data_IF_122042002110
#
_entry.id   IF_122042002110
#
_cell.length_a   1.000
_cell.length_b   1.000
_cell.length_c   1.000
_cell.angle_alpha   90.00
_cell.angle_beta   90.00
_cell.angle_gamma   90.00
#
_symmetry.space_group_name_H-M   'P 1'
#
loop_
_entity.id
_entity.type
_entity.pdbx_description
1 polymer ?
#
# COMPACT_ATOMS: atom_id res chain seq x y z
N UNK A 1 6.46 -26.58 14.41
CA UNK A 1 5.65 -26.31 12.90
C UNK A 1 5.14 -27.66 12.16
N UNK A 2 6.01 -28.15 12.11
CA UNK A 2 5.27 -29.83 11.35
C UNK A 2 4.46 -30.80 12.07
N UNK A 3 4.14 -30.69 13.60
CA UNK A 3 3.03 -30.45 14.19
C UNK A 3 1.57 -30.22 14.13
N UNK A 4 1.76 -28.47 14.34
CA UNK A 4 0.82 -27.52 14.35
C UNK A 4 -0.40 -27.38 12.84
N UNK A 5 1.17 -27.66 11.79
CA UNK A 5 0.16 -27.69 10.85
C UNK A 5 -1.12 -27.94 10.46
N UNK A 6 -1.51 -29.69 10.68
CA UNK A 6 -2.65 -30.13 10.27
C UNK A 6 -3.31 -30.39 11.34
N UNK A 7 -3.33 -29.58 12.45
CA UNK A 7 -3.87 -29.15 13.34
C UNK A 7 -4.99 -27.61 13.17
N UNK A 8 -3.98 -27.13 12.88
CA UNK A 8 -4.16 -25.70 12.23
C UNK A 8 -5.19 -26.00 11.09
N UNK A 9 -5.13 -26.81 10.08
CA UNK A 9 -5.89 -27.55 8.93
C UNK A 9 -7.72 -27.51 9.61
N UNK A 10 -7.18 -28.88 10.31
CA UNK A 10 -8.42 -29.11 10.53
C UNK A 10 -9.34 -28.25 11.44
N UNK A 11 -8.40 -27.16 12.45
CA UNK A 11 -9.66 -25.73 13.33
C UNK A 11 -10.00 -25.33 12.31
N UNK A 12 -9.60 -24.85 10.67
CA UNK A 12 -9.49 -23.99 9.59
C UNK A 12 -11.17 -24.43 8.84
N UNK A 13 -10.52 -25.99 8.72
CA UNK A 13 -12.50 -26.75 8.08
C UNK A 13 -13.17 -26.65 9.00
N UNK A 14 -13.08 -27.10 10.20
CA UNK A 14 -14.23 -27.46 11.36
C UNK A 14 -14.90 -25.64 11.20
N UNK A 15 -14.15 -24.81 11.49
CA UNK A 15 -14.95 -23.39 11.35
C UNK A 15 -15.56 -23.15 9.97
N UNK A 16 -14.81 -23.59 9.01
CA UNK A 16 -15.72 -23.41 7.77
C UNK A 16 -16.91 -23.84 7.97
N UNK A 17 -17.08 -25.74 7.90
CA UNK A 17 -18.28 -25.93 8.12
C UNK A 17 -19.34 -25.86 9.56
N UNK A 18 -18.69 -25.22 10.30
CA UNK A 18 -19.63 -24.44 11.55
C UNK A 18 -20.37 -23.62 10.70
N UNK A 19 -19.49 -22.60 10.18
CA UNK A 19 -20.25 -21.41 9.76
C UNK A 19 -21.22 -21.39 8.63
N UNK A 20 -20.84 -22.62 7.65
CA UNK A 20 -21.99 -22.75 6.30
C UNK A 20 -23.27 -23.45 7.20
N UNK A 21 -23.00 -24.65 8.04
CA UNK A 21 -24.36 -25.17 8.47
C UNK A 21 -24.91 -23.65 9.04
N UNK A 22 -24.50 -23.22 9.75
CA UNK A 22 -24.57 -21.85 10.41
C UNK A 22 -25.91 -20.86 9.67
N UNK A 23 -24.78 -20.60 8.03
CA UNK A 23 -26.24 -20.00 6.56
C UNK A 23 -27.01 -20.69 6.43
N UNK A 24 -26.69 -22.52 6.12
CA UNK A 24 -28.08 -23.03 6.15
C UNK A 24 -29.02 -22.82 6.61
N UNK A 25 -29.09 -22.90 7.86
CA UNK A 25 -29.89 -22.53 8.89
C UNK A 25 -30.96 -21.20 8.78
N UNK A 26 -29.97 -20.27 7.83
CA UNK A 26 -30.93 -19.05 8.30
C UNK A 26 -32.34 -19.15 7.23
N UNK A 27 -33.06 -18.26 7.83
CA UNK A 27 -34.58 -18.38 7.24
C UNK A 27 -34.64 -17.30 6.35
N UNK A 28 -33.87 -16.35 6.55
CA UNK A 28 -33.87 -14.61 5.78
C UNK A 28 -33.14 -14.66 4.89
N UNK A 29 -32.14 -15.66 3.94
CA UNK A 29 -31.59 -15.90 3.36
C UNK A 29 -31.90 -16.56 1.97
N UNK A 30 -32.20 -15.91 0.81
CA UNK A 30 -32.61 -16.48 -0.89
C UNK A 30 -31.49 -17.70 -0.90
N UNK A 31 -31.86 -18.95 -1.57
CA UNK A 31 -30.55 -19.93 -1.62
C UNK A 31 -29.64 -19.30 -2.57
N UNK A 32 -29.28 -18.21 -3.30
CA UNK A 32 -28.38 -17.72 -3.86
C UNK A 32 -27.81 -17.01 -2.85
N UNK A 33 -28.04 -16.40 -2.20
CA UNK A 33 -27.74 -15.20 -1.12
C UNK A 33 -26.77 -16.53 -0.04
N UNK A 34 -27.07 -17.37 0.26
CA UNK A 34 -26.44 -19.09 0.89
C UNK A 34 -25.32 -19.07 0.03
N UNK A 35 -25.47 -19.88 -0.92
CA UNK A 35 -24.57 -20.12 -1.62
C UNK A 35 -23.37 -19.04 -2.30
N UNK A 36 -23.93 -18.22 -2.43
CA UNK A 36 -22.63 -16.70 -2.36
C UNK A 36 -21.76 -17.08 -1.01
N UNK A 37 -22.57 -16.94 0.02
CA UNK A 37 -21.75 -16.78 1.39
C UNK A 37 -20.96 -18.10 1.59
N UNK A 38 -21.44 -19.16 1.46
CA UNK A 38 -20.38 -20.33 1.46
C UNK A 38 -19.60 -20.62 0.13
N UNK A 39 -19.46 -19.38 -0.39
CA UNK A 39 -18.41 -19.61 -1.68
C UNK A 39 -17.39 -18.86 -0.54
N UNK A 40 -17.69 -17.68 -0.42
CA UNK A 40 -17.01 -17.03 0.59
C UNK A 40 -16.32 -17.66 2.00
N UNK A 41 -16.87 -18.36 2.49
CA UNK A 41 -16.54 -18.98 3.66
C UNK A 41 -15.52 -20.08 3.19
N UNK A 42 -15.36 -20.66 1.88
CA UNK A 42 -14.64 -21.28 1.22
C UNK A 42 -13.45 -21.08 0.80
N UNK A 43 -13.63 -19.78 0.32
CA UNK A 43 -12.25 -19.22 0.01
C UNK A 43 -11.19 -18.79 1.08
N UNK A 44 -11.92 -18.17 1.82
CA UNK A 44 -11.33 -18.23 3.12
C UNK A 44 -10.34 -18.89 3.52
N UNK A 45 -11.35 -20.04 4.17
CA UNK A 45 -10.63 -21.73 4.62
C UNK A 45 -9.62 -22.07 3.79
N UNK A 46 -9.98 -21.89 1.91
CA UNK A 46 -8.30 -21.96 1.33
C UNK A 46 -7.78 -21.14 1.59
N UNK A 47 -7.65 -20.46 1.74
CA UNK A 47 -6.74 -19.12 1.71
C UNK A 47 -5.58 -19.54 3.24
N UNK A 48 -6.57 -19.29 4.18
CA UNK A 48 -5.55 -19.82 5.29
C UNK A 48 -5.33 -21.02 5.30
N UNK A 49 -5.44 -22.17 4.90
CA UNK A 49 -4.89 -23.49 4.77
C UNK A 49 -3.34 -23.27 3.86
N UNK A 50 -3.40 -22.46 2.63
CA UNK A 50 -2.43 -22.10 1.42
C UNK A 50 -1.39 -21.19 2.73
N UNK A 51 -1.84 -20.08 3.44
CA UNK A 51 -0.45 -19.53 4.07
C UNK A 51 -0.23 -20.66 5.37
N UNK A 52 -0.88 -21.58 5.92
CA UNK A 52 -0.50 -22.48 6.95
C UNK A 52 0.57 -23.54 6.61
N UNK A 53 0.40 -23.67 5.27
CA UNK A 53 1.52 -24.03 4.35
C UNK A 53 2.73 -24.10 4.26
N UNK A 54 2.67 -22.55 4.02
CA UNK A 54 3.85 -21.66 3.91
C UNK A 54 4.60 -21.27 5.23
N UNK A 55 3.95 -21.07 6.35
CA UNK A 55 4.27 -20.62 7.56
C UNK A 55 5.47 -21.33 8.01
N UNK A 56 6.32 -20.63 8.42
CA UNK A 56 7.54 -21.48 8.73
C UNK A 56 8.09 -21.19 10.48
N UNK A 57 7.43 -20.86 11.19
CA UNK A 57 6.67 -20.65 12.49
C UNK A 57 5.75 -20.96 12.98
N UNK A 58 5.88 -21.66 14.43
CA UNK A 58 4.36 -21.86 14.99
C UNK A 58 3.75 -20.65 15.31
N UNK A 59 4.32 -19.43 15.60
CA UNK A 59 3.69 -18.56 15.85
C UNK A 59 2.77 -18.29 15.18
N UNK A 60 3.15 -18.13 13.38
CA UNK A 60 2.53 -17.71 12.39
C UNK A 60 1.43 -18.86 11.66
N UNK A 61 1.70 -19.97 12.43
CA UNK A 61 0.47 -20.91 11.77
C UNK A 61 -0.72 -20.25 13.19
N UNK A 62 -0.26 -20.18 14.32
CA UNK A 62 -1.45 -19.42 15.64
C UNK A 62 -2.50 -18.35 14.83
N UNK A 63 -1.33 -17.28 14.47
CA UNK A 63 -1.37 -15.81 14.15
C UNK A 63 -2.77 -15.89 12.55
N UNK A 64 -1.96 -17.09 11.67
CA UNK A 64 -3.37 -17.30 10.38
C UNK A 64 -4.85 -17.99 11.25
N UNK A 65 -4.46 -19.14 12.22
CA UNK A 65 -5.61 -19.25 12.58
C UNK A 65 -6.44 -18.41 12.87
N UNK A 66 -5.85 -17.58 14.08
CA UNK A 66 -6.81 -16.63 15.11
C UNK A 66 -7.54 -15.76 13.64
N UNK A 67 -6.41 -14.93 12.18
CA UNK A 67 -7.07 -14.29 11.47
C UNK A 67 -8.14 -15.23 10.92
N UNK A 68 -8.21 -16.43 10.20
CA UNK A 68 -9.67 -17.29 10.21
C UNK A 68 -10.46 -17.16 10.90
N UNK A 69 -10.51 -17.41 12.14
CA UNK A 69 -11.45 -17.30 13.16
C UNK A 69 -12.24 -15.70 12.16
N UNK A 70 -11.28 -14.79 12.60
CA UNK A 70 -11.68 -13.21 12.49
C UNK A 70 -12.70 -13.32 11.00
N UNK A 71 -11.92 -13.65 9.70
CA UNK A 71 -12.82 -14.01 8.76
C UNK A 71 -13.83 -14.57 8.50
N UNK A 72 -14.09 -15.95 8.76
CA UNK A 72 -14.88 -16.44 8.65
C UNK A 72 -16.09 -15.96 9.74
N UNK A 73 -16.11 -15.63 11.01
CA UNK A 73 -17.11 -14.88 11.71
C UNK A 73 -17.74 -13.62 11.20
N UNK A 74 -16.68 -12.53 10.43
CA UNK A 74 -17.61 -11.58 9.33
C UNK A 74 -17.96 -11.86 8.60
N UNK A 75 -18.08 -13.09 8.07
CA UNK A 75 -18.69 -13.50 6.74
C UNK A 75 -20.46 -12.63 6.55
N UNK A 76 -21.15 -12.50 5.74
CA UNK A 76 -22.28 -11.88 6.26
C UNK A 76 -22.64 -10.93 7.05
N UNK A 77 -21.55 -10.22 7.51
CA UNK A 77 -21.70 -9.02 8.53
C UNK A 77 -21.38 -7.76 7.84
N UNK A 78 -21.78 -6.76 8.45
CA UNK A 78 -21.53 -5.60 7.54
C UNK A 78 -20.00 -5.37 8.02
N UNK A 79 -19.46 -4.11 7.29
CA UNK A 79 -17.99 -3.83 7.42
C UNK A 79 -18.06 -2.20 7.69
N UNK A 80 -17.03 -2.10 8.62
CA UNK A 80 -16.16 -1.32 9.24
C UNK A 80 -15.31 -0.96 7.78
N UNK A 81 -14.82 0.80 7.88
CA UNK A 81 -13.62 0.72 7.55
C UNK A 81 -12.61 0.91 7.76
N UNK A 82 -11.12 0.51 7.16
CA UNK A 82 -10.31 0.29 7.40
C UNK A 82 -9.64 1.81 8.36
N UNK A 83 -10.23 2.86 7.46
CA UNK A 83 -9.55 4.56 7.76
C UNK A 83 -10.35 4.68 8.35
N UNK A 84 -9.96 5.04 10.06
CA UNK A 84 -11.02 5.61 10.76
C UNK A 84 -10.64 6.83 10.91
N UNK A 85 -11.55 7.65 11.17
CA UNK A 85 -12.28 9.18 10.92
C UNK A 85 -11.18 10.10 12.19
N UNK A 86 -10.26 10.97 11.69
CA UNK A 86 -9.82 11.98 12.75
C UNK A 86 -10.79 12.79 13.70
N UNK A 87 -10.99 12.37 14.97
CA UNK A 87 -12.09 13.40 15.44
C UNK A 87 -11.33 14.36 16.44
N UNK A 88 -11.67 15.21 17.38
CA UNK A 88 -11.31 15.98 17.96
C UNK A 88 -11.71 15.34 19.56
N UNK A 89 -12.96 14.81 19.63
CA UNK A 89 -13.48 14.43 20.64
C UNK A 89 -14.55 13.11 20.27
N UNK A 90 -14.26 11.58 20.51
CA UNK A 90 -14.95 11.43 20.19
C UNK A 90 -16.43 10.93 20.72
N UNK A 91 -16.45 11.37 21.88
CA UNK A 91 -17.74 11.81 23.03
C UNK A 91 -18.76 12.74 22.04
N UNK A 92 -18.25 13.91 21.54
CA UNK A 92 -18.83 14.44 21.15
C UNK A 92 -18.53 15.13 19.75
N UNK A 93 -19.06 14.32 18.93
CA UNK A 93 -18.78 14.19 17.25
C UNK A 93 -19.98 15.17 16.81
N UNK A 94 -19.04 16.35 15.82
CA UNK A 94 -19.89 17.53 15.06
C UNK A 94 -20.69 16.67 14.15
N UNK A 95 -21.61 17.64 13.17
CA UNK A 95 -22.25 17.38 12.49
C UNK A 95 -21.58 17.04 11.19
N UNK A 96 -20.57 17.48 10.93
CA UNK A 96 -19.73 17.50 10.06
C UNK A 96 -18.73 16.10 10.28
N UNK A 97 -18.44 15.69 11.09
CA UNK A 97 -17.84 14.32 11.84
C UNK A 97 -18.72 13.41 11.51
N UNK A 98 -19.97 13.52 11.66
CA UNK A 98 -20.90 12.11 11.86
C UNK A 98 -21.71 12.07 10.50
N UNK A 99 -21.05 13.16 9.65
CA UNK A 99 -21.51 12.98 7.97
C UNK A 99 -20.71 12.47 7.57
N UNK A 100 -19.46 12.29 7.22
CA UNK A 100 -18.12 12.08 7.32
C UNK A 100 -18.29 10.75 7.96
N UNK A 101 -18.54 10.57 8.83
CA UNK A 101 -18.48 8.43 9.35
C UNK A 101 -19.69 8.09 8.21
N UNK A 102 -20.52 8.33 7.99
CA UNK A 102 -21.47 8.17 6.62
C UNK A 102 -20.96 7.56 5.75
N UNK A 103 -20.26 8.47 5.79
CA UNK A 103 -19.89 8.49 3.93
C UNK A 103 -18.95 7.15 3.95
N UNK A 104 -17.98 7.24 5.03
CA UNK A 104 -17.29 6.13 5.19
C UNK A 104 -17.58 4.45 5.27
N UNK A 105 -19.12 4.18 5.78
CA UNK A 105 -19.41 3.34 5.99
C UNK A 105 -20.11 3.03 4.97
N UNK A 106 -20.46 3.68 4.09
CA UNK A 106 -21.26 3.74 2.32
C UNK A 106 -20.04 3.51 1.83
N UNK A 107 -18.96 3.75 2.17
CA UNK A 107 -17.69 3.29 0.80
C UNK A 107 -17.77 2.07 0.68
N UNK A 108 -17.68 1.32 2.46
CA UNK A 108 -17.51 -0.46 2.20
C UNK A 108 -18.51 -1.09 2.38
N UNK A 109 -19.21 -0.47 2.03
CA UNK A 109 -20.95 -1.24 2.34
C UNK A 109 -21.31 -0.77 1.31
N UNK A 110 -20.82 -0.85 -0.46
CA UNK A 110 -21.42 -0.03 -1.81
C UNK A 110 -22.95 -0.84 -2.03
N UNK A 111 -23.35 -1.78 -1.68
CA UNK A 111 -24.85 -2.30 -2.06
C UNK A 111 -25.65 -2.38 -0.74
N UNK A 112 -25.21 -1.54 0.40
CA UNK A 112 -26.48 -1.30 1.30
C UNK A 112 -27.60 -0.17 0.57
N UNK A 113 -29.00 -0.65 1.28
CA UNK A 113 -30.04 -0.09 0.72
C UNK A 113 -29.88 1.30 1.36
N UNK A 114 -29.73 1.65 2.64
CA UNK A 114 -29.35 2.61 3.35
C UNK A 114 -28.26 2.35 4.67
N UNK A 115 -27.84 4.01 4.70
CA UNK A 115 -26.49 3.84 6.13
C UNK A 115 -27.26 4.79 6.65
N UNK A 116 -27.73 5.29 8.01
CA UNK A 116 -27.82 5.91 8.67
C UNK A 116 -27.98 5.99 10.37
N UNK A 117 -27.90 6.98 11.14
CA UNK A 117 -28.13 6.72 12.63
C UNK A 117 -29.09 6.34 12.96
N UNK A 118 -29.48 5.33 13.98
CA UNK A 118 -30.46 4.97 14.87
C UNK A 118 -30.74 5.99 16.14
N UNK A 119 -31.35 5.59 17.04
CA UNK A 119 -32.18 6.29 17.65
C UNK A 119 -30.84 6.39 18.91
N UNK A 120 -30.02 5.53 18.97
CA UNK A 120 -28.78 5.32 20.01
C UNK A 120 -27.52 6.14 19.76
N UNK A 121 -27.83 6.54 18.36
CA UNK A 121 -26.69 7.35 17.63
C UNK A 121 -25.37 6.27 17.32
N UNK A 122 -26.07 5.11 17.10
CA UNK A 122 -25.12 4.11 16.38
C UNK A 122 -25.41 4.35 14.90
N UNK A 123 -24.05 3.91 13.80
CA UNK A 123 -24.51 3.63 12.71
C UNK A 123 -24.91 2.59 12.16
N UNK A 124 -26.70 2.05 11.51
CA UNK A 124 -27.33 1.31 11.45
C UNK A 124 -27.00 0.92 9.54
N UNK A 125 -26.39 -0.06 9.03
CA UNK A 125 -26.70 -0.38 7.74
C UNK A 125 -27.54 -1.09 7.52
N UNK A 126 -28.37 -1.17 6.68
CA UNK A 126 -29.68 -1.76 6.19
C UNK A 126 -28.95 -2.63 4.27
N UNK A 127 -29.36 -3.95 4.78
CA UNK A 127 -28.57 -4.33 3.35
C UNK A 127 -30.04 -4.55 2.30
N UNK A 128 -29.65 -5.06 1.23
CA UNK A 128 -31.05 -5.53 -0.07
C UNK A 128 -31.44 -6.20 0.28
N UNK A 129 -31.62 -7.32 1.32
CA UNK A 129 -32.56 -8.30 2.01
C UNK A 129 -33.53 -7.33 3.03
N UNK A 130 -32.89 -6.21 3.56
CA UNK A 130 -33.53 -5.64 4.91
C UNK A 130 -33.12 -6.23 5.93
N UNK A 131 -31.97 -7.33 6.14
CA UNK A 131 -30.53 -7.29 7.95
C UNK A 131 -30.21 -6.07 7.80
N UNK A 132 -29.93 -6.04 9.32
CA UNK A 132 -29.44 -4.37 9.87
C UNK A 132 -28.25 -5.09 10.46
N UNK A 133 -27.13 -4.39 10.42
CA UNK A 133 -26.27 -4.44 11.12
C UNK A 133 -25.48 -2.97 11.93
N UNK A 134 -25.39 -2.90 13.05
CA UNK A 134 -24.91 -1.28 13.83
C UNK A 134 -23.46 -1.51 13.86
N UNK A 135 -22.71 -0.60 13.44
CA UNK A 135 -21.36 -0.06 13.82
C UNK A 135 -21.76 1.19 14.99
N UNK A 136 -20.57 0.64 16.40
CA UNK A 136 -20.46 2.18 16.84
C UNK A 136 -19.55 2.87 16.47
N UNK A 137 -19.99 4.24 16.22
CA UNK A 137 -19.22 5.61 16.29
C UNK A 137 -17.57 5.50 16.32
N UNK A 138 -17.82 4.90 17.87
CA UNK A 138 -16.60 5.01 19.04
C UNK A 138 -15.67 3.75 17.71
N UNK A 139 -16.01 2.63 17.37
CA UNK A 139 -15.26 1.60 17.03
C UNK A 139 -14.20 2.30 15.36
N UNK A 140 -14.70 3.38 14.82
CA UNK A 140 -14.32 3.86 13.62
C UNK A 140 -14.11 5.35 13.38
N UNK A 141 -13.79 5.71 14.75
CA UNK A 141 -12.52 7.34 15.10
C UNK A 141 -11.54 6.58 15.62
N UNK A 142 -10.61 8.02 15.32
CA UNK A 142 -9.29 8.11 16.20
C UNK A 142 -9.09 9.71 16.83
N UNK A 143 -8.47 9.88 17.48
CA UNK A 143 -7.99 10.75 17.99
C UNK A 143 -6.21 11.37 17.59
N UNK A 144 -5.37 12.27 17.36
CA UNK A 144 -4.64 12.77 17.23
C UNK A 144 -3.70 11.91 18.44
N UNK A 145 -4.04 11.69 19.67
CA UNK A 145 -3.03 10.52 20.75
C UNK A 145 -2.98 9.30 19.91
N UNK A 146 -3.88 8.99 19.07
CA UNK A 146 -3.94 7.43 18.22
C UNK A 146 -3.31 7.50 17.40
N UNK A 147 -2.49 8.35 16.34
CA UNK A 147 -1.74 8.38 15.46
C UNK A 147 -0.46 7.93 15.50
N UNK A 148 -0.25 7.87 17.13
CA UNK A 148 1.45 7.12 17.23
C UNK A 148 1.22 5.13 17.61
N UNK A 149 0.42 5.35 17.10
CA UNK A 149 0.02 3.65 17.76
C UNK A 149 0.73 2.57 16.05
N UNK A 150 1.64 2.76 15.75
CA UNK A 150 2.50 1.85 14.33
C UNK A 150 1.59 1.57 13.52
N UNK A 151 0.26 1.92 13.60
CA UNK A 151 -0.52 1.68 12.26
C UNK A 151 -1.65 3.17 11.88
N UNK A 152 -1.10 3.84 12.43
CA UNK A 152 -1.28 5.72 12.33
C UNK A 152 -2.84 5.77 12.82
N UNK A 153 -3.28 4.99 14.19
CA UNK A 153 -4.51 5.30 14.68
C UNK A 153 -5.24 3.97 14.59
N UNK A 154 -5.68 3.44 13.28
CA UNK A 154 -6.19 2.60 12.79
C UNK A 154 -5.64 0.87 13.08
N UNK A 155 -6.94 -0.21 13.07
CA UNK A 155 -6.16 -1.57 13.06
C UNK A 155 -5.37 -2.36 12.24
N UNK A 156 -5.79 -1.68 10.84
CA UNK A 156 -4.96 -2.42 10.06
C UNK A 156 -4.63 -1.57 8.77
N UNK A 157 -3.62 -1.88 8.00
CA UNK A 157 -2.29 -1.48 6.84
C UNK A 157 -3.25 -1.54 5.68
N UNK A 158 -3.23 0.06 5.33
CA UNK A 158 -3.24 0.04 3.52
C UNK A 158 -2.04 0.15 2.80
N UNK A 159 -1.83 -0.66 1.67
CA UNK A 159 -0.69 -0.48 1.21
C UNK A 159 -0.53 1.06 0.22
N UNK A 160 0.93 1.59 0.29
CA UNK A 160 0.93 3.05 -0.41
C UNK A 160 0.44 3.18 -1.75
N UNK A 161 0.72 2.19 -2.35
CA UNK A 161 0.48 1.79 -4.06
C UNK A 161 -0.94 1.34 -4.08
N UNK A 162 -1.29 2.18 -5.10
CA UNK A 162 -2.49 1.39 -6.15
C UNK A 162 -2.16 0.51 -6.64
N UNK A 163 -2.82 -0.38 -6.98
CA UNK A 163 -3.14 -1.01 -8.40
C UNK A 163 -3.13 -0.20 -9.64
N UNK A 164 -2.75 -0.18 -11.00
CA UNK A 164 -3.02 0.13 -12.21
C UNK A 164 -3.90 -0.52 -12.68
N UNK A 165 -4.96 -0.09 -13.17
CA UNK A 165 -6.19 -1.11 -13.85
C UNK A 165 -6.78 -0.19 -15.20
N UNK A 166 -7.02 -1.04 -15.85
CA UNK A 166 -7.96 -0.07 -17.10
C UNK A 166 -8.88 0.04 -16.95
N UNK A 167 -10.01 -0.57 -16.28
CA UNK A 167 -10.91 0.39 -15.65
C UNK A 167 -11.56 -0.04 -14.45
N UNK A 168 -11.34 0.62 -13.42
CA UNK A 168 -12.03 1.01 -12.08
C UNK A 168 -13.13 -0.02 -11.74
N UNK A 169 -14.24 -0.02 -12.55
CA UNK A 169 -15.34 0.00 -12.79
C UNK A 169 -15.54 -1.34 -12.93
N UNK A 170 -14.51 -2.16 -13.66
CA UNK A 170 -15.02 -3.84 -14.20
C UNK A 170 -13.19 -4.49 -14.10
N UNK A 171 -13.14 -4.46 -12.77
CA UNK A 171 -12.01 -5.19 -12.20
C UNK A 171 -11.73 -6.57 -13.41
N UNK A 172 -10.95 -7.60 -13.58
CA UNK A 172 -10.43 -8.52 -14.11
C UNK A 172 -9.93 -9.36 -13.17
N UNK A 173 -9.85 -10.41 -12.90
CA UNK A 173 -9.31 -11.23 -11.83
C UNK A 173 -8.19 -11.57 -11.94
N UNK A 174 -7.32 -11.43 -12.47
CA UNK A 174 -5.84 -10.41 -12.45
C UNK A 174 -5.58 -9.59 -11.99
N UNK A 175 -6.44 -8.47 -12.15
CA UNK A 175 -6.66 -7.11 -11.33
C UNK A 175 -6.79 -7.27 -9.60
N UNK A 176 -7.63 -8.08 -9.97
CA UNK A 176 -8.08 -8.56 -7.85
C UNK A 176 -7.08 -9.21 -7.36
N UNK A 177 -6.06 -10.42 -8.22
CA UNK A 177 -4.84 -10.90 -7.75
C UNK A 177 -4.26 -10.24 -7.16
N UNK A 178 -3.87 -8.90 -8.03
CA UNK A 178 -3.08 -7.76 -7.53
C UNK A 178 -3.33 -6.88 -6.30
N UNK A 179 -4.32 -6.38 -6.39
CA UNK A 179 -4.72 -5.95 -5.20
C UNK A 179 -4.81 -7.03 -3.69
N UNK A 180 -5.45 -8.06 -3.76
CA UNK A 180 -5.32 -9.23 -2.69
C UNK A 180 -3.58 -8.76 -2.45
N UNK A 181 -2.70 -9.17 -3.25
CA UNK A 181 -1.65 -9.23 -3.16
C UNK A 181 -0.67 -8.22 -2.47
N UNK A 182 -0.85 -6.89 -2.99
CA UNK A 182 -0.62 -5.46 -2.45
C UNK A 182 -1.07 -5.52 -0.82
N UNK A 183 -2.58 -5.90 -0.58
CA UNK A 183 -2.78 -5.75 0.57
C UNK A 183 -2.43 -6.52 1.86
N UNK A 184 -2.11 -7.69 1.15
CA UNK A 184 -1.32 -8.88 2.27
C UNK A 184 -0.01 -8.76 2.81
N UNK A 185 0.92 -7.87 1.76
CA UNK A 185 1.90 -7.44 1.89
C UNK A 185 2.73 -6.44 2.81
N UNK A 186 1.53 -5.70 3.47
CA UNK A 186 1.24 -4.55 4.61
C UNK A 186 0.53 -5.46 5.67
N UNK A 187 -0.09 -6.64 5.53
CA UNK A 187 -1.00 -7.17 6.15
C UNK A 187 -0.62 -8.77 6.65
N UNK A 188 0.82 -9.15 6.98
CA UNK A 188 1.18 -10.09 7.33
C UNK A 188 0.40 -11.15 8.28
N UNK A 189 -0.26 -12.27 7.85
CA UNK A 189 -0.48 -13.85 8.27
C UNK A 189 -2.48 -12.90 8.60
N UNK A 190 -2.66 -12.20 7.73
CA UNK A 190 -3.87 -11.85 7.83
C UNK A 190 -4.80 -12.82 6.37
N UNK A 191 -5.63 -12.72 6.19
CA UNK A 191 -6.84 -12.89 5.73
C UNK A 191 -7.49 -11.87 5.20
N UNK A 192 -7.35 -11.51 3.51
CA UNK A 192 -7.67 -11.13 2.75
C UNK A 192 -8.58 -11.11 2.13
N UNK A 193 -9.94 -10.41 1.09
CA UNK A 193 -10.64 -11.31 0.35
C UNK A 193 -11.32 -9.86 -0.23
N UNK A 194 -11.83 -10.11 -1.59
CA UNK A 194 -11.98 -8.75 -2.31
C UNK A 194 -13.48 -9.56 -3.05
N UNK A 195 -14.30 -8.27 -3.19
CA UNK A 195 -15.71 -8.92 -3.67
C UNK A 195 -15.81 -8.46 -4.84
N UNK A 196 -17.17 -8.68 -5.48
CA UNK A 196 -17.09 -8.30 -6.86
C UNK A 196 -17.10 -6.59 -6.95
N UNK A 197 -17.17 -6.10 -6.40
CA UNK A 197 -17.04 -4.23 -6.40
C UNK A 197 -15.96 -3.96 -5.72
N UNK A 198 -14.88 -4.50 -5.84
CA UNK A 198 -13.27 -4.57 -5.15
C UNK A 198 -13.08 -3.48 -4.07
N UNK A 199 -14.06 -4.02 -3.12
CA UNK A 199 -14.05 -3.98 -2.17
C UNK A 199 -12.95 -4.83 -1.18
N UNK A 200 -11.90 -4.65 -0.72
CA UNK A 200 -10.97 -5.87 0.13
C UNK A 200 -11.49 -5.45 1.42
N UNK A 201 -12.07 -6.96 2.02
CA UNK A 201 -11.96 -6.73 3.51
C UNK A 201 -10.50 -7.80 3.85
N UNK A 202 -10.04 -7.19 5.10
CA UNK A 202 -8.60 -7.75 5.78
C UNK A 202 -9.34 -8.16 6.90
N UNK A 203 -8.86 -9.26 7.74
CA UNK A 203 -8.80 -9.95 9.04
C UNK A 203 -7.43 -10.41 9.57
N UNK A 204 -7.31 -9.53 10.30
CA UNK A 204 -6.11 -9.60 11.14
C UNK A 204 -5.66 -10.88 11.93
N UNK A 205 -4.52 -11.23 12.88
CA UNK A 205 -4.34 -11.96 13.90
C UNK A 205 -4.58 -11.44 15.30
N UNK A 206 -5.15 -10.17 15.53
CA UNK A 206 -5.75 -9.73 16.32
C UNK A 206 -7.30 -9.71 16.86
N UNK A 207 -7.97 -10.02 15.39
CA UNK A 207 -9.25 -10.67 15.20
C UNK A 207 -10.18 -9.55 14.90
N UNK A 208 -9.61 -8.14 14.41
CA UNK A 208 -9.95 -7.24 13.66
C UNK A 208 -10.72 -7.50 12.12
N UNK A 209 -11.48 -7.01 12.07
CA UNK A 209 -11.94 -7.26 10.59
C UNK A 209 -12.22 -5.77 9.96
N UNK A 210 -11.94 -5.39 8.94
CA UNK A 210 -12.41 -4.22 8.07
C UNK A 210 -12.00 -4.07 6.81
N UNK A 211 -12.46 -3.42 5.89
CA UNK A 211 -12.78 -2.87 4.81
C UNK A 211 -11.73 -1.71 3.87
N UNK A 212 -11.15 -2.09 3.13
CA UNK A 212 -10.94 -0.97 2.23
C UNK A 212 -11.87 -0.67 1.16
N UNK A 213 -12.39 0.05 0.20
CA UNK A 213 -13.31 0.38 -0.59
C UNK A 213 -11.88 0.41 -1.93
N UNK A 214 -12.75 0.18 -2.70
CA UNK A 214 -11.79 -0.41 -4.22
C UNK A 214 -11.30 1.31 -4.97
N UNK A 215 -12.04 2.30 -4.63
CA UNK A 215 -11.26 3.81 -5.14
C UNK A 215 -10.27 4.24 -4.40
N UNK A 216 -9.52 3.13 -3.05
CA UNK A 216 -8.46 3.76 -2.55
C UNK A 216 -7.46 2.32 -2.61
N UNK A 217 -7.65 1.41 -3.89
CA UNK A 217 -6.45 0.76 -4.32
C UNK A 217 -6.59 0.38 -5.18
N UNK A 218 -7.07 1.15 -6.68
CA UNK A 218 -6.68 1.28 -7.81
C UNK A 218 -7.09 2.30 -8.34
N UNK A 219 -5.94 2.83 -9.51
CA UNK A 219 -5.72 3.93 -10.22
C UNK A 219 -5.82 3.48 -11.60
N UNK A 220 -5.74 4.28 -12.43
CA UNK A 220 -5.72 4.36 -13.98
C UNK A 220 -4.38 4.81 -14.33
N UNK A 221 -3.86 4.38 -15.42
CA UNK A 221 -2.55 4.86 -16.28
C UNK A 221 -2.24 6.35 -16.31
N UNK A 222 -3.72 6.83 -16.76
CA UNK A 222 -3.57 8.30 -16.74
C UNK A 222 -3.87 8.90 -15.32
N UNK A 223 -4.06 8.42 -14.20
CA UNK A 223 -3.78 8.80 -12.90
C UNK A 223 -2.62 9.07 -12.67
N UNK A 224 -1.75 8.29 -13.25
CA UNK A 224 0.22 8.20 -12.57
C UNK A 224 0.73 9.41 -13.26
N UNK A 225 0.13 10.40 -14.61
CA UNK A 225 -0.08 11.66 -14.66
C UNK A 225 0.17 13.26 -14.06
N UNK A 226 -0.60 12.57 -12.42
CA UNK A 226 -1.48 13.31 -11.78
C UNK A 226 0.12 13.63 -10.33
N UNK A 227 0.19 14.90 -10.12
CA UNK A 227 0.87 15.06 -8.85
C UNK A 227 1.17 13.88 -8.05
N UNK A 228 0.33 13.17 -6.87
CA UNK A 228 0.28 11.70 -6.74
C UNK A 228 0.25 10.89 -7.00
N UNK A 229 0.79 10.66 -8.51
CA UNK A 229 1.05 9.68 -9.50
C UNK A 229 -0.71 8.82 -9.00
N UNK A 230 -1.49 9.66 -8.64
CA UNK A 230 -2.64 8.64 -8.69
C UNK A 230 -2.87 7.82 -7.02
N UNK A 231 -1.48 7.68 -6.54
CA UNK A 231 -1.61 7.41 -4.99
C UNK A 231 -2.33 8.33 -3.60
N UNK A 232 -1.72 8.13 -2.70
CA UNK A 232 -2.17 8.50 -1.52
C UNK A 232 -1.20 9.83 -1.36
N UNK A 233 -1.20 10.83 -0.43
CA UNK A 233 -0.71 12.30 -0.63
C UNK A 233 1.02 11.69 0.36
N UNK A 234 1.12 10.44 0.72
CA UNK A 234 2.38 9.70 1.22
C UNK A 234 3.39 9.10 -0.18
N UNK A 235 4.50 9.87 0.14
CA UNK A 235 5.15 8.78 -0.99
C UNK A 235 6.76 8.34 -0.29
N UNK A 236 7.29 7.33 -1.15
CA UNK A 236 8.54 6.59 -0.67
C UNK A 236 9.56 7.09 -1.35
N UNK A 237 10.97 6.66 -1.28
CA UNK A 237 12.03 6.74 -1.91
C UNK A 237 12.04 6.19 -2.92
N UNK A 238 13.20 6.60 -4.10
CA UNK A 238 13.45 5.49 -4.84
C UNK A 238 14.54 4.58 -4.75
N UNK A 239 15.54 5.32 -3.76
CA UNK A 239 16.65 4.78 -3.23
C UNK A 239 16.37 3.51 -2.23
N UNK A 240 16.38 2.32 -2.09
CA UNK A 240 16.43 1.57 -0.97
C UNK A 240 17.67 1.51 -0.52
N UNK A 241 17.58 1.27 0.82
CA UNK A 241 18.51 1.21 2.03
C UNK A 241 18.93 -0.23 1.91
N UNK A 242 20.63 -0.41 2.28
CA UNK A 242 21.24 -1.17 2.16
C UNK A 242 21.30 -1.82 3.83
N UNK A 243 20.08 -3.15 3.99
CA UNK A 243 20.59 -3.65 5.26
C UNK A 243 19.24 -4.51 5.04
N UNK A 244 19.15 -5.37 6.35
CA UNK A 244 18.32 -6.23 6.70
C UNK A 244 17.07 -5.17 7.45
N UNK A 245 15.42 -5.60 6.78
CA UNK A 245 14.52 -4.84 7.50
C UNK A 245 14.10 -4.87 8.71
N UNK A 246 14.45 -5.67 9.33
CA UNK A 246 14.22 -5.97 11.11
C UNK A 246 15.32 -5.42 11.72
N UNK A 247 16.49 -4.96 10.91
CA UNK A 247 17.90 -3.87 11.74
C UNK A 247 17.43 -2.43 12.05
N UNK A 248 17.26 -1.81 13.20
CA UNK A 248 16.88 -1.23 13.61
C UNK A 248 18.26 0.07 13.25
N UNK A 249 19.48 0.17 12.77
CA UNK A 249 20.22 1.06 12.11
C UNK A 249 19.92 1.19 10.52
N UNK A 250 19.72 0.18 10.35
CA UNK A 250 18.80 0.49 8.34
C UNK A 250 17.33 1.27 8.98
N UNK A 251 16.34 0.19 10.05
CA UNK A 251 15.18 1.24 10.18
C UNK A 251 15.34 2.68 10.26
N UNK A 252 16.37 2.95 10.95
CA UNK A 252 16.37 4.42 11.37
C UNK A 252 16.84 5.32 9.87
N UNK A 253 17.74 4.87 9.21
CA UNK A 253 17.74 5.64 7.84
C UNK A 253 16.85 5.67 6.70
N UNK A 254 15.42 4.79 6.41
CA UNK A 254 14.57 4.41 5.92
C UNK A 254 13.73 5.76 6.81
N UNK A 255 13.50 5.65 8.20
CA UNK A 255 12.54 6.39 8.82
C UNK A 255 13.30 8.04 8.60
N UNK A 256 14.32 8.11 8.09
CA UNK A 256 15.29 9.58 8.12
C UNK A 256 14.91 9.86 6.40
N UNK A 257 14.87 8.84 5.10
CA UNK A 257 14.20 9.46 4.29
C UNK A 257 12.76 9.58 4.09
N UNK A 258 12.01 8.72 4.63
CA UNK A 258 10.68 8.95 4.57
C UNK A 258 10.34 10.10 5.55
N UNK A 259 10.99 10.77 6.34
CA UNK A 259 10.42 11.82 7.06
C UNK A 259 11.35 13.12 6.27
N UNK A 260 12.12 12.92 5.72
CA UNK A 260 12.62 14.48 4.07
C UNK A 260 11.57 13.95 3.07
N UNK A 261 10.74 13.09 2.66
CA UNK A 261 10.42 13.32 1.66
C UNK A 261 8.71 13.63 1.60
N UNK A 262 8.50 13.22 3.15
CA UNK A 262 7.22 13.20 3.89
C UNK A 262 6.62 14.66 4.63
N UNK A 263 6.95 15.65 4.53
CA UNK A 263 7.72 16.71 5.53
C UNK A 263 6.14 16.86 6.49
N UNK A 264 5.20 16.16 6.17
CA UNK A 264 4.33 16.34 7.15
C UNK A 264 4.17 15.41 8.29
N UNK A 265 4.53 14.28 8.10
CA UNK A 265 4.57 12.84 8.56
C UNK A 265 5.30 13.43 10.28
N UNK A 266 3.84 12.75 10.66
CA UNK A 266 3.77 12.48 12.12
C UNK A 266 4.55 11.71 12.78
N UNK A 267 4.77 10.72 11.99
CA UNK A 267 5.41 9.52 12.78
C UNK A 267 5.94 8.51 11.68
N UNK A 268 6.65 7.66 11.54
CA UNK A 268 7.36 6.44 10.75
C UNK A 268 7.39 5.31 11.90
N UNK A 269 6.18 4.23 11.94
CA UNK A 269 6.36 2.86 12.31
C UNK A 269 6.59 1.95 12.05
N UNK A 270 7.84 0.40 12.00
CA UNK A 270 7.87 -0.57 11.57
C UNK A 270 7.35 -1.55 12.27
N UNK A 271 6.45 -2.54 11.52
CA UNK A 271 6.23 -4.13 12.13
C UNK A 271 7.03 -4.69 12.18
N UNK A 272 7.16 -6.13 12.38
CA UNK A 272 7.89 -6.98 13.11
C UNK A 272 8.90 -7.48 11.50
N UNK A 273 7.84 -7.66 10.52
CA UNK A 273 8.59 -7.61 8.91
C UNK A 273 9.25 -6.66 8.43
N UNK A 274 9.31 -5.08 9.22
CA UNK A 274 10.23 -4.30 8.50
C UNK A 274 9.35 -2.96 7.73
N UNK A 275 7.85 -3.59 7.48
CA UNK A 275 6.97 -2.63 7.05
C UNK A 275 6.62 -1.27 7.55
N UNK A 276 7.15 -0.55 7.00
CA UNK A 276 7.00 0.89 7.54
C UNK A 276 5.46 1.62 7.18
N UNK A 277 4.77 2.19 8.30
CA UNK A 277 3.45 3.07 8.55
C UNK A 277 4.51 4.46 8.65
N UNK A 278 3.46 5.06 7.25
CA UNK A 278 3.33 6.28 7.51
C UNK A 278 2.48 7.27 7.85
N UNK A 279 2.32 7.90 8.85
CA UNK A 279 1.33 8.52 9.09
C UNK A 279 1.59 10.16 9.26
N UNK A 280 0.81 11.08 8.15
CA UNK A 280 0.71 12.49 8.24
C UNK A 280 -0.22 12.96 9.73
N UNK A 281 0.08 14.25 9.29
CA UNK A 281 -0.67 15.56 10.68
C UNK A 281 -2.11 15.26 10.48
N UNK A 282 -2.47 15.27 9.35
CA UNK A 282 -3.89 15.18 9.20
C UNK A 282 -4.43 13.80 9.41
N UNK A 283 -3.66 12.93 9.52
CA UNK A 283 -4.78 11.21 10.13
C UNK A 283 -4.28 9.94 9.00
N UNK A 284 -3.68 11.10 7.38
CA UNK A 284 -3.61 10.21 6.40
C UNK A 284 -2.41 9.06 6.62
N UNK A 285 -2.65 7.68 6.31
CA UNK A 285 -1.98 6.86 6.45
C UNK A 285 -1.69 6.20 5.29
N UNK A 286 -0.58 5.49 5.07
CA UNK A 286 -0.42 4.46 3.98
C UNK A 286 1.00 3.51 4.70
N UNK A 287 1.05 1.76 4.61
CA UNK A 287 2.31 1.10 4.78
C UNK A 287 3.18 0.97 3.23
N UNK A 288 3.72 1.01 3.51
CA UNK A 288 5.43 0.51 2.57
C UNK A 288 6.19 -0.35 2.34
N UNK A 289 5.67 -1.70 2.13
CA UNK A 289 6.20 -2.79 1.79
C UNK A 289 7.63 -2.83 2.29
N UNK A 290 8.27 -3.78 3.04
CA UNK A 290 9.64 -3.83 3.33
C UNK A 290 10.77 -4.25 2.07
N UNK A 291 10.17 -4.83 1.03
CA UNK A 291 10.76 -5.06 -0.30
C UNK A 291 11.22 -3.67 -0.61
N UNK A 292 9.98 -2.99 -0.91
CA UNK A 292 10.63 -1.37 -1.90
C UNK A 292 11.19 -0.35 -0.61
N UNK A 293 11.69 -0.54 0.28
CA UNK A 293 12.71 0.28 1.25
C UNK A 293 13.93 -0.20 1.83
N UNK A 294 14.05 -2.02 1.46
CA UNK A 294 15.48 -2.70 1.85
C UNK A 294 16.09 -3.42 0.71
N UNK A 295 16.85 -3.49 0.71
CA UNK A 295 18.11 -4.19 -0.15
C UNK A 295 18.97 -4.97 0.27
N UNK A 296 19.80 -6.27 0.00
CA UNK A 296 20.55 -6.52 0.68
C UNK A 296 22.17 -5.96 -0.35
N UNK A 297 23.03 -6.39 0.57
CA UNK A 297 24.51 -5.97 -0.29
C UNK A 297 24.66 -6.69 -1.70
N UNK A 298 23.70 -8.25 -1.99
CA UNK A 298 24.23 -8.51 -3.37
C UNK A 298 22.94 -7.74 -4.18
N UNK A 299 22.00 -7.56 -3.51
CA UNK A 299 21.18 -6.67 -4.63
C UNK A 299 21.19 -5.21 -4.78
N UNK A 300 22.32 -4.66 -3.55
CA UNK A 300 23.08 -3.09 -3.94
C UNK A 300 23.54 -3.31 -5.16
N UNK A 301 24.59 -4.87 -5.54
CA UNK A 301 25.69 -4.72 -6.26
C UNK A 301 24.89 -4.95 -7.92
N UNK A 302 23.86 -5.29 -8.36
CA UNK A 302 23.24 -5.52 -8.91
C UNK A 302 22.57 -4.45 -10.44
N UNK A 303 22.36 -4.58 -11.03
CA UNK A 303 22.25 -3.01 -12.30
C UNK A 303 20.94 -2.74 -11.31
N UNK A 304 20.81 -1.00 -11.48
CA UNK A 304 20.09 -0.33 -10.93
C UNK A 304 20.77 0.02 -9.29
N UNK A 305 21.59 -0.67 -9.05
CA UNK A 305 22.08 -0.70 -7.16
C UNK A 305 20.63 -1.36 -6.36
N UNK A 306 19.88 -2.77 -7.03
CA UNK A 306 18.50 -3.02 -6.30
C UNK A 306 17.31 -2.37 -6.63
N UNK A 307 17.42 -1.28 -7.05
CA UNK A 307 16.58 -0.35 -7.21
C UNK A 307 15.44 -0.78 -8.44
N UNK A 308 14.00 0.10 -8.11
CA UNK A 308 12.95 -0.18 -9.31
C UNK A 308 13.11 0.60 -10.14
N UNK A 309 13.51 1.98 -9.52
CA UNK A 309 13.81 2.98 -10.39
C UNK A 309 14.90 3.65 -10.72
N UNK A 310 15.56 4.27 -11.33
CA UNK A 310 17.11 4.75 -12.00
C UNK A 310 17.33 6.27 -11.86
N UNK A 311 18.18 6.28 -11.23
CA UNK A 311 18.56 7.92 -10.73
C UNK A 311 19.38 8.66 -12.23
N UNK A 312 19.47 9.45 -12.71
CA UNK A 312 20.54 10.07 -13.81
C UNK A 312 21.22 10.30 -13.07
N UNK A 313 22.78 10.22 -14.03
CA UNK A 313 24.02 10.03 -13.15
C UNK A 313 23.83 11.82 -13.34
N UNK A 314 23.70 12.50 -14.27
CA UNK A 314 23.80 13.88 -14.57
C UNK A 314 22.63 14.70 -14.28
N UNK A 315 23.12 15.79 -13.15
CA UNK A 315 21.83 16.50 -12.83
C UNK A 315 21.87 17.46 -13.46
N UNK A 316 20.55 18.22 -13.02
CA UNK A 316 19.92 19.25 -14.18
C UNK A 316 20.50 20.48 -13.59
N UNK A 317 20.78 21.76 -14.11
CA UNK A 317 21.33 22.64 -13.95
C UNK A 317 19.91 23.56 -13.52
N UNK A 318 19.55 23.51 -12.36
CA UNK A 318 18.67 25.26 -11.63
C UNK A 318 19.15 26.14 -11.67
N UNK A 319 18.65 27.38 -12.04
CA UNK A 319 19.27 28.89 -11.37
C UNK A 319 18.70 29.05 -9.83
N UNK A 320 17.33 28.92 -9.47
CA UNK A 320 16.91 29.22 -8.12
C UNK A 320 15.89 27.77 -7.80
N UNK A 321 16.41 26.79 -6.82
CA UNK A 321 15.67 25.40 -6.76
C UNK A 321 14.31 25.89 -5.78
N UNK A 322 14.26 27.08 -5.15
CA UNK A 322 12.88 27.42 -5.08
C UNK A 322 11.97 27.58 -5.67
N UNK A 323 12.28 28.20 -6.95
CA UNK A 323 11.65 28.85 -8.24
C UNK A 323 11.77 27.72 -9.14
N UNK A 324 11.38 27.11 -9.73
CA UNK A 324 11.81 25.89 -11.31
C UNK A 324 10.89 26.72 -12.48
N UNK A 325 11.89 27.16 -13.02
CA UNK A 325 11.15 27.21 -14.30
C UNK A 325 10.27 25.87 -14.89
N UNK A 326 9.48 26.22 -15.99
CA UNK A 326 8.57 24.76 -16.40
C UNK A 326 9.79 24.53 -17.83
N UNK A 327 10.77 25.04 -18.07
CA UNK A 327 11.98 24.59 -18.97
C UNK A 327 13.05 23.29 -18.13
N UNK A 328 13.16 24.13 -16.77
CA UNK A 328 14.09 23.54 -15.99
C UNK A 328 13.49 22.03 -15.13
N UNK A 329 12.18 21.90 -14.95
CA UNK A 329 10.78 21.23 -14.77
C UNK A 329 11.53 19.96 -15.70
N UNK A 330 11.13 20.24 -16.66
CA UNK A 330 11.03 19.43 -18.35
C UNK A 330 12.60 18.97 -18.54
N UNK A 331 13.60 19.72 -18.00
CA UNK A 331 15.00 19.23 -18.32
C UNK A 331 14.97 18.04 -17.49
N UNK A 332 14.48 18.26 -16.24
CA UNK A 332 14.14 16.91 -14.84
C UNK A 332 13.30 15.90 -15.31
N UNK A 333 12.47 15.81 -15.83
CA UNK A 333 11.95 15.05 -16.28
C UNK A 333 12.04 14.53 -17.58
N UNK A 334 12.79 14.88 -18.37
CA UNK A 334 13.71 14.41 -19.99
C UNK A 334 15.03 13.73 -19.38
N UNK A 335 15.47 14.03 -18.37
CA UNK A 335 16.58 13.02 -17.50
C UNK A 335 16.29 12.09 -17.12
N UNK A 336 15.08 12.31 -16.45
CA UNK A 336 14.91 10.88 -15.54
C UNK A 336 14.38 9.85 -16.84
N UNK A 337 13.13 10.51 -17.56
CA UNK A 337 12.72 9.59 -18.38
C UNK A 337 13.71 8.59 -19.47
N UNK A 338 14.58 9.57 -19.48
CA UNK A 338 15.68 8.71 -20.94
C UNK A 338 16.46 7.05 -19.47
N UNK A 339 16.41 6.89 -18.24
CA UNK A 339 17.11 6.30 -17.34
C UNK A 339 16.21 5.09 -16.94
N UNK A 340 14.75 5.99 -17.32
CA UNK A 340 13.44 5.34 -16.96
C UNK A 340 12.58 4.65 -18.08
N UNK A 341 12.67 3.98 -19.25
CA UNK A 341 12.37 4.11 -20.31
C UNK A 341 10.81 3.70 -20.13
N UNK A 342 9.63 3.93 -20.75
CA UNK A 342 8.41 3.45 -20.60
C UNK A 342 7.65 4.47 -19.40
N UNK A 343 8.00 4.87 -18.34
CA UNK A 343 7.84 5.51 -17.08
C UNK A 343 7.31 7.01 -17.04
N UNK A 344 5.97 6.72 -16.37
CA UNK A 344 5.41 8.60 -16.57
C UNK A 344 6.24 9.29 -15.10
N UNK A 345 6.47 10.43 -15.80
CA UNK A 345 7.84 10.86 -14.63
C UNK A 345 6.55 12.84 -14.27
N UNK A 346 6.42 12.75 -13.12
CA UNK A 346 6.24 14.26 -12.93
C UNK A 346 7.13 14.75 -12.18
N UNK A 347 7.24 15.68 -12.11
CA UNK A 347 8.15 17.05 -11.39
C UNK A 347 7.33 17.97 -10.72
N UNK A 348 7.43 18.14 -9.17
CA UNK A 348 6.92 19.41 -8.75
C UNK A 348 8.00 20.03 -8.28
N UNK A 349 6.82 21.39 -7.93
CA UNK A 349 7.74 22.90 -8.06
C UNK A 349 9.29 22.91 -7.23
N UNK A 350 9.38 21.87 -6.57
CA UNK A 350 10.52 21.72 -5.93
C UNK A 350 11.98 20.46 -6.45
N UNK A 351 10.95 20.70 -7.34
CA UNK A 351 12.39 19.78 -8.07
C UNK A 351 12.33 18.28 -7.92
N UNK A 352 11.61 17.76 -7.23
CA UNK A 352 11.51 16.18 -6.86
C UNK A 352 10.67 15.24 -7.84
N UNK A 353 11.12 14.03 -8.72
CA UNK A 353 10.40 13.68 -9.73
C UNK A 353 9.59 12.42 -8.97
N UNK A 354 8.58 12.50 -9.36
CA UNK A 354 7.42 11.09 -8.99
C UNK A 354 7.93 10.29 -10.26
N UNK A 355 8.33 9.15 -10.14
CA UNK A 355 8.18 8.35 -11.24
C UNK A 355 7.85 7.03 -10.81
N UNK A 356 6.51 6.33 -11.85
CA UNK A 356 5.93 5.50 -11.93
C UNK A 356 6.39 4.54 -13.60
N UNK A 357 7.07 3.05 -12.61
CA UNK A 357 7.13 2.69 -13.80
C UNK A 357 6.01 2.01 -15.02
N UNK A 358 6.10 1.14 -15.90
CA UNK A 358 5.22 0.61 -16.04
C UNK A 358 4.79 -0.97 -15.64
N UNK A 359 5.66 -1.40 -14.93
CA UNK A 359 4.51 -2.36 -13.98
C UNK A 359 4.04 -1.47 -12.79
N UNK A 360 3.64 -0.50 -12.70
CA UNK A 360 3.19 0.37 -11.36
C UNK A 360 3.69 0.51 -9.93
N UNK A 361 5.09 0.47 -10.20
CA UNK A 361 5.94 1.00 -9.28
C UNK A 361 6.07 2.07 -9.14
N UNK A 362 5.91 2.95 -8.23
CA UNK A 362 6.14 3.73 -8.07
C UNK A 362 6.80 4.93 -6.43
N UNK A 363 7.85 5.56 -7.01
CA UNK A 363 8.36 6.20 -6.36
C UNK A 363 9.04 7.59 -6.34
N UNK A 364 9.82 8.32 -5.63
CA UNK A 364 10.40 9.47 -5.40
C UNK A 364 11.73 9.69 -5.37
N UNK A 365 12.35 10.40 -6.44
CA UNK A 365 13.92 10.74 -6.86
C UNK A 365 13.88 12.34 -6.37
N UNK A 366 14.18 12.59 -4.82
CA UNK A 366 14.18 13.74 -4.71
C UNK A 366 15.11 14.97 -5.64
N UNK A 367 14.57 15.87 -5.20
CA UNK A 367 15.32 17.25 -5.89
C UNK A 367 17.17 17.23 -5.97
N UNK A 368 17.66 17.14 -4.46
CA UNK A 368 19.00 16.80 -4.29
C UNK A 368 19.81 15.91 -5.49
N UNK A 369 18.91 15.04 -5.71
CA UNK A 369 19.75 13.89 -6.51
C UNK A 369 19.62 14.32 -8.05
N UNK A 370 18.74 15.66 -8.40
CA UNK A 370 18.20 15.17 -9.42
C UNK A 370 18.75 17.38 -10.08
N UNK A 371 19.16 17.76 -9.24
CA UNK A 371 19.37 18.99 -9.35
C UNK A 371 20.82 19.79 -8.98
N UNK A 372 21.25 20.75 -9.82
CA UNK A 372 22.77 21.05 -9.29
C UNK A 372 22.88 23.08 -9.75
N UNK A 373 23.12 23.80 -8.99
CA UNK A 373 23.58 24.85 -9.00
C UNK A 373 24.59 25.39 -10.64
N UNK A 374 24.13 26.53 -11.12
CA UNK A 374 25.51 26.58 -12.07
C UNK A 374 26.64 26.91 -11.28
N UNK A 375 27.06 27.22 -10.28
CA UNK A 375 28.33 26.78 -9.86
C UNK A 375 28.99 25.79 -9.41
N UNK A 376 27.95 24.94 -9.11
CA UNK A 376 28.36 23.06 -9.17
C UNK A 376 28.73 22.84 -10.63
N UNK A 377 27.91 23.35 -11.38
CA UNK A 377 28.31 22.82 -12.99
C UNK A 377 29.68 23.38 -13.77
N UNK A 378 29.99 24.08 -12.84
CA UNK A 378 31.24 24.23 -12.96
C UNK A 378 32.63 23.86 -12.20
N UNK A 379 32.03 22.83 -11.21
CA UNK A 379 33.03 22.12 -10.65
C UNK A 379 33.73 21.27 -11.12
N UNK A 380 34.83 20.73 -11.09
CA UNK A 380 35.39 19.17 -11.78
C UNK A 380 34.85 18.18 -11.90
N UNK A 381 33.98 17.59 -10.79
CA UNK A 381 32.94 16.06 -11.35
C UNK A 381 31.19 17.24 -11.90
N UNK A 382 31.18 18.30 -12.33
CA UNK A 382 30.55 18.84 -13.22
C UNK A 382 28.72 19.17 -11.90
N UNK A 383 29.67 19.25 -10.69
CA UNK A 383 27.87 18.60 -9.28
C UNK A 383 26.86 17.38 -9.24
N UNK A 384 28.16 16.72 -9.76
CA UNK A 384 27.45 15.01 -9.86
C UNK A 384 27.59 14.62 -8.95
N UNK A 385 26.87 13.51 -8.80
CA UNK A 385 27.58 12.78 -7.72
C UNK A 385 28.48 11.53 -7.80
N UNK A 386 27.98 10.98 -9.48
CA UNK A 386 28.90 10.53 -10.58
C UNK A 386 29.35 10.91 -11.51
N UNK A 387 31.05 10.77 -12.07
CA UNK A 387 31.47 11.45 -12.77
C UNK A 387 31.51 9.95 -13.91
N UNK A 388 31.16 11.03 -15.21
CA UNK A 388 30.80 10.26 -16.63
C UNK A 388 32.41 10.15 -17.09
N UNK A 389 33.04 9.08 -17.76
CA UNK A 389 34.37 9.61 -18.67
C UNK A 389 33.99 9.83 -19.53
N UNK A 390 35.16 10.63 -19.65
CA UNK A 390 35.74 11.82 -20.80
C UNK A 390 35.17 11.06 -22.47
N UNK A 391 35.26 10.16 -22.94
CA UNK A 391 35.66 9.45 -24.03
C UNK A 391 33.88 8.09 -23.80
N UNK A 392 33.31 8.18 -24.65
CA UNK A 392 32.50 7.35 -24.77
C UNK A 392 33.27 5.73 -25.48
N UNK A 393 33.14 4.73 -25.11
CA UNK A 393 32.99 3.37 -25.40
C UNK A 393 32.41 3.24 -27.21
N UNK A 394 33.55 2.68 -27.83
CA UNK A 394 32.71 2.59 -28.92
C UNK A 394 32.37 1.02 -29.23
N UNK A 395 30.81 0.75 -29.70
CA UNK A 395 30.33 -0.09 -29.67
C UNK A 395 29.41 -0.03 -31.11
N UNK A 396 29.37 -1.33 -31.86
CA UNK A 396 29.22 -1.99 -33.05
C UNK A 396 27.92 -1.78 -33.20
N UNK A 397 27.18 -2.20 -31.71
CA UNK A 397 25.48 -2.10 -31.80
C UNK A 397 25.32 -1.49 -30.52
N UNK A 398 24.80 -0.45 -30.40
CA UNK A 398 24.39 0.06 -28.97
C UNK A 398 23.34 -0.35 -28.16
N UNK A 399 22.96 -1.11 -28.82
CA UNK A 399 21.43 -1.67 -28.54
C UNK A 399 21.75 -3.24 -28.12
N UNK A 400 22.68 -3.87 -28.82
CA UNK A 400 23.24 -5.11 -28.27
C UNK A 400 25.02 -5.06 -28.30
N UNK A 401 25.15 -4.86 -27.01
CA UNK A 401 26.98 -4.95 -26.47
C UNK A 401 27.23 -6.22 -26.58
N UNK A 402 28.54 -6.06 -27.27
CA UNK A 402 28.96 -7.43 -26.49
C UNK A 402 29.82 -7.61 -25.15
N UNK A 403 30.54 -8.72 -24.99
CA UNK A 403 30.23 -8.77 -23.27
C UNK A 403 31.59 -8.04 -23.35
N UNK A 404 32.73 -7.93 -24.04
CA UNK A 404 33.83 -7.10 -24.12
C UNK A 404 33.47 -5.59 -24.42
N UNK A 405 32.59 -5.16 -25.20
CA UNK A 405 32.17 -4.21 -25.52
C UNK A 405 31.61 -3.88 -23.34
N UNK A 406 31.13 -4.67 -23.45
CA UNK A 406 30.25 -4.12 -21.82
C UNK A 406 31.33 -4.42 -20.20
N UNK A 407 32.46 -5.15 -20.88
CA UNK A 407 33.33 -4.89 -19.96
C UNK A 407 34.27 -3.21 -19.64
N UNK A 408 34.42 -2.72 -21.68
CA UNK A 408 35.32 -1.10 -21.40
C UNK A 408 34.62 -0.62 -20.63
N UNK A 409 33.21 -0.40 -21.08
CA UNK A 409 32.34 0.33 -20.15
C UNK A 409 32.11 0.39 -18.74
N UNK A 410 32.86 -0.56 -18.02
CA UNK A 410 32.90 -0.76 -16.74
C UNK A 410 34.07 -0.30 -16.13
#
# INVERSE_FOLDING_TARGET
VVEDKPNARKAIEDEAKAKKEAIDARTDLTPKAKEDLKAEVDAIADQAKKAVDKATSATDVDKIEEADKAAIKAVGEVKEPVDKTLVKDPANLTDAEKAKLLEEVKKVNPTAKEVKYDEDGNIEVTTQNGDKGTIKPADIVKTEKDLDNGKGGNDINKPIDKVIVKDPANLTDADKAKIVDEVKAVNPNSIVTIDDKGTVTVSTPDGETAAIPAAELVRTKEDTTKPDAGNSKVVKPADKVVGEATDPAAQAKVEEKLKDLNPTAKSVKFDEKGNATVTLNDGTTATIPAKDLFKSPEEAAQPNAGNDIVKPADKAVVKDPANLTDAEKKAIEDKVKAVNPGATVVVDDKGNATVTTPEGKTAVIPATDLTKSPEEAAQPNAGNDIVKPADKTVAANPEKLTDAEKKAIE
#
